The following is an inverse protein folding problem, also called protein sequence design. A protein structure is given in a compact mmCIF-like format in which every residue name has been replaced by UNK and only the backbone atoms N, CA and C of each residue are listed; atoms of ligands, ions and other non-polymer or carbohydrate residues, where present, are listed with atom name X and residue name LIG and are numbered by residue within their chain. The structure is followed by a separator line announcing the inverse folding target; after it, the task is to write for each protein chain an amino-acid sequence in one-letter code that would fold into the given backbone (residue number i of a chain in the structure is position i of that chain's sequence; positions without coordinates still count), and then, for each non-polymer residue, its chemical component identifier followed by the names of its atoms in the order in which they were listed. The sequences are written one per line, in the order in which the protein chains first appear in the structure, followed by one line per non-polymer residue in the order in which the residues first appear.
data_IF_158320752936
#
_entry.id   IF_158320752936
#
_cell.length_a   1.000
_cell.length_b   1.000
_cell.length_c   1.000
_cell.angle_alpha   90.00
_cell.angle_beta   90.00
_cell.angle_gamma   90.00
#
_symmetry.space_group_name_H-M   'P 1'
#
loop_
_entity.id
_entity.type
_entity.pdbx_description
1 polymer ?
#
# COMPACT_ATOMS: atom_id res chain seq x y z
N UNK A 1 2.20 14.37 17.04
CA UNK A 1 2.50 14.39 15.54
C UNK A 1 2.53 13.07 14.71
N UNK A 2 2.90 12.20 15.38
CA UNK A 2 2.84 10.67 14.77
C UNK A 2 1.57 9.97 15.12
N UNK A 3 0.78 10.09 16.22
CA UNK A 3 0.19 9.66 16.76
C UNK A 3 -1.53 10.39 15.87
N UNK A 4 -1.28 11.83 15.37
CA UNK A 4 -1.98 11.91 14.98
C UNK A 4 -2.41 11.99 13.43
N UNK A 5 -1.35 11.60 12.75
CA UNK A 5 -1.04 10.62 11.54
C UNK A 5 -1.79 9.38 11.43
N UNK A 6 -1.50 8.68 12.48
CA UNK A 6 -2.10 7.42 12.66
C UNK A 6 -3.61 7.36 12.74
N UNK A 7 -4.23 8.22 13.63
CA UNK A 7 -5.34 8.71 13.69
C UNK A 7 -6.74 9.04 12.23
N UNK A 8 -5.78 9.90 11.79
CA UNK A 8 -6.48 10.46 10.40
C UNK A 8 -6.14 9.43 9.38
N UNK A 9 -5.20 8.47 9.24
CA UNK A 9 -5.09 7.59 8.32
C UNK A 9 -6.31 6.62 8.67
N UNK A 10 -6.18 6.14 10.14
CA UNK A 10 -7.72 4.96 10.38
C UNK A 10 -8.79 5.70 9.88
N UNK A 11 -8.95 6.90 10.85
CA UNK A 11 -10.66 7.27 10.22
C UNK A 11 -10.65 7.24 9.02
N UNK A 12 -9.53 7.68 7.88
CA UNK A 12 -9.73 7.55 6.46
C UNK A 12 -10.17 6.43 5.50
N UNK A 13 -9.38 4.99 6.61
CA UNK A 13 -9.16 3.87 5.59
C UNK A 13 -10.11 3.10 5.87
N UNK A 14 -10.78 3.37 7.82
CA UNK A 14 -12.47 2.41 7.79
C UNK A 14 -13.49 3.24 7.03
N UNK A 15 -13.78 4.71 6.76
CA UNK A 15 -14.50 5.20 6.32
C UNK A 15 -14.80 4.79 4.23
N UNK A 16 -13.44 4.38 3.85
CA UNK A 16 -13.14 4.53 1.89
C UNK A 16 -13.62 3.14 2.18
N UNK A 17 -12.71 2.12 3.21
CA UNK A 17 -12.33 0.65 2.23
C UNK A 17 -13.48 -0.15 3.10
N UNK A 18 -13.99 0.00 4.28
CA UNK A 18 -14.49 -1.03 5.15
C UNK A 18 -16.03 0.21 5.02
N UNK A 19 -16.86 0.46 4.11
CA UNK A 19 -18.48 0.56 3.98
C UNK A 19 -19.04 -0.69 5.20
N UNK A 20 -19.94 0.10 5.33
CA UNK A 20 -20.89 -1.04 6.47
C UNK A 20 -20.34 -1.75 7.08
N UNK A 21 -18.80 -1.76 7.42
CA UNK A 21 -17.81 -2.47 8.25
C UNK A 21 -17.52 -3.52 7.38
N UNK A 22 -17.22 -3.67 5.78
CA UNK A 22 -17.28 -4.65 5.06
C UNK A 22 -16.02 -4.35 4.49
N UNK A 23 -15.06 -4.83 4.16
CA UNK A 23 -13.87 -4.49 3.51
C UNK A 23 -14.41 -4.63 1.94
N UNK A 24 -13.72 -3.10 0.95
CA UNK A 24 -14.16 -3.52 0.18
C UNK A 24 -13.05 -2.90 -0.84
N UNK A 25 -12.61 -3.61 -1.93
CA UNK A 25 -11.73 -2.81 -3.17
C UNK A 25 -12.38 -1.96 -3.88
N UNK A 26 -12.27 -0.86 -3.21
CA UNK A 26 -13.27 0.25 -4.26
C UNK A 26 -12.74 0.76 -5.48
N UNK A 27 -11.49 0.36 -5.92
CA UNK A 27 -11.26 0.72 -7.11
C UNK A 27 -11.11 -0.08 -8.49
N UNK A 28 -11.73 -1.42 -7.87
CA UNK A 28 -12.15 -2.66 -8.85
C UNK A 28 -13.20 -3.38 -8.09
N UNK A 29 -13.86 -3.66 -7.07
CA UNK A 29 -14.56 -4.34 -6.51
C UNK A 29 -16.32 -4.50 -7.50
N UNK A 30 -15.96 -2.94 -7.27
CA UNK A 30 -17.62 -2.27 -8.05
C UNK A 30 -17.78 -2.42 -9.31
N UNK A 31 -16.94 -3.11 -10.28
CA UNK A 31 -16.71 -2.53 -11.86
C UNK A 31 -16.72 -4.36 -12.12
N UNK A 32 -16.17 -5.63 -11.49
CA UNK A 32 -15.80 -6.67 -11.88
C UNK A 32 -14.11 -6.36 -11.95
N UNK A 33 -13.38 -5.11 -12.10
CA UNK A 33 -12.15 -4.79 -12.87
C UNK A 33 -10.95 -5.55 -12.08
N UNK A 34 -10.83 -6.20 -10.96
CA UNK A 34 -9.82 -6.44 -10.23
C UNK A 34 -9.11 -7.07 -10.57
N UNK A 35 -7.56 -7.01 -10.62
CA UNK A 35 -5.81 -7.88 -11.02
C UNK A 35 -5.84 -8.44 -10.04
N UNK A 36 -4.53 -9.68 -10.48
CA UNK A 36 -4.34 -11.10 -9.42
C UNK A 36 -3.91 -10.26 -8.22
N UNK A 37 -2.93 -9.05 -8.01
CA UNK A 37 -2.40 -8.65 -6.50
C UNK A 37 -3.63 -7.67 -6.05
N UNK A 38 -4.74 -7.59 -6.39
CA UNK A 38 -5.88 -6.26 -5.66
C UNK A 38 -6.53 -7.71 -5.42
N UNK A 39 -6.98 -8.62 -5.12
CA UNK A 39 -7.54 -10.13 -4.50
C UNK A 39 -6.29 -9.91 -3.15
N UNK A 40 -5.75 -10.12 -2.87
CA UNK A 40 -4.69 -10.06 -1.86
C UNK A 40 -4.98 -9.04 -0.60
N UNK A 41 -5.30 -7.58 -1.11
CA UNK A 41 -5.24 -5.95 -0.82
C UNK A 41 -6.13 -6.37 0.91
N UNK A 42 -7.00 -6.97 0.72
CA UNK A 42 -8.25 -6.95 2.14
C UNK A 42 -7.93 -8.02 2.79
N UNK A 43 -6.52 -8.57 2.33
CA UNK A 43 -6.38 -9.74 3.60
C UNK A 43 -5.36 -8.95 4.26
N UNK A 44 -4.42 -8.34 3.71
CA UNK A 44 -3.48 -7.32 4.15
C UNK A 44 -3.47 -6.16 5.36
N UNK A 45 -4.82 -5.21 4.69
CA UNK A 45 -5.73 -4.63 5.01
C UNK A 45 -5.85 -5.03 6.78
N UNK A 46 -6.70 -5.82 6.90
CA UNK A 46 -6.86 -7.02 7.97
C UNK A 46 -5.55 -7.04 8.98
N UNK A 47 -4.45 -8.00 8.49
CA UNK A 47 -3.30 -8.12 9.10
C UNK A 47 -3.07 -7.17 9.94
N UNK A 48 -2.27 -5.97 8.67
CA UNK A 48 -2.08 -4.86 9.29
C UNK A 48 -2.72 -3.61 10.21
N UNK A 49 -3.97 -3.91 10.27
CA UNK A 49 -5.01 -2.96 11.03
C UNK A 49 -4.98 -3.41 12.45
N UNK A 50 -5.37 -5.15 12.82
CA UNK A 50 -5.47 -6.10 13.58
C UNK A 50 -3.57 -5.78 14.31
N UNK A 51 -2.68 -5.99 13.88
CA UNK A 51 -1.06 -5.55 14.41
C UNK A 51 -1.37 -3.72 14.79
N UNK A 52 -2.05 -3.09 14.33
CA UNK A 52 -1.92 -1.51 14.14
C UNK A 52 -2.70 -1.57 15.91
N UNK A 53 -3.38 -2.25 16.28
CA UNK A 53 -3.74 -2.31 17.62
C UNK A 53 -3.28 -3.17 18.80
N UNK A 54 -2.17 -3.89 18.98
CA UNK A 54 -0.67 -3.92 19.22
C UNK A 54 -0.13 -2.53 19.54
N UNK A 55 0.21 -2.08 18.49
CA UNK A 55 1.48 -1.02 18.68
C UNK A 55 0.93 0.48 19.19
N UNK A 56 -0.37 0.59 18.45
CA UNK A 56 -1.01 2.21 18.84
C UNK A 56 -2.48 1.55 19.42
N UNK A 57 -2.63 1.17 20.99
CA UNK A 57 -3.74 0.32 21.49
C UNK A 57 -5.05 1.61 21.29
N UNK A 58 -4.68 2.96 21.55
CA UNK A 58 -5.66 3.62 20.92
C UNK A 58 -6.64 3.43 20.04
N UNK A 59 -6.44 2.94 19.15
CA UNK A 59 -7.11 2.55 17.43
C UNK A 59 -7.81 1.23 17.76
N UNK A 60 -7.70 0.23 18.85
CA UNK A 60 -8.19 -0.91 19.35
C UNK A 60 -10.18 -0.78 19.16
N UNK A 61 -10.66 -0.21 20.13
CA UNK A 61 -12.01 -0.03 19.86
C UNK A 61 -12.16 0.48 18.76
N UNK A 62 -11.95 0.93 17.60
CA UNK A 62 -12.16 1.27 16.82
C UNK A 62 -12.34 0.21 15.41
N UNK A 63 -11.10 -0.37 15.40
CA UNK A 63 -10.56 -1.00 14.46
C UNK A 63 -11.47 -2.48 14.56
N UNK A 64 -11.27 -3.20 15.68
CA UNK A 64 -11.33 -4.86 15.80
C UNK A 64 -12.45 -4.64 15.75
N UNK A 65 -13.81 -4.23 16.39
CA UNK A 65 -15.04 -4.46 15.66
C UNK A 65 -15.63 -4.28 14.28
N UNK A 66 -14.68 -3.45 13.29
CA UNK A 66 -14.75 -3.36 12.18
C UNK A 66 -14.36 -4.52 11.56
N UNK A 67 -13.17 -5.38 11.65
CA UNK A 67 -12.62 -6.05 11.39
C UNK A 67 -13.29 -7.53 11.77
N UNK A 68 -14.05 -7.80 12.97
CA UNK A 68 -14.65 -8.68 13.02
C UNK A 68 -15.87 -8.80 12.12
N UNK A 69 -16.85 -7.65 12.20
CA UNK A 69 -17.84 -7.34 11.16
C UNK A 69 -17.53 -7.83 9.52
N UNK A 70 -15.72 -7.21 9.21
CA UNK A 70 -15.59 -7.98 7.89
C UNK A 70 -15.27 -9.16 7.86
N UNK A 71 -14.35 -10.00 8.79
CA UNK A 71 -14.55 -11.35 8.79
C UNK A 71 -15.69 -12.23 8.54
N UNK A 72 -16.67 -12.05 9.64
CA UNK A 72 -18.02 -12.24 9.45
C UNK A 72 -18.33 -12.32 7.99
N UNK A 73 -18.54 -11.30 7.26
CA UNK A 73 -19.17 -10.90 5.83
C UNK A 73 -17.71 -11.84 4.53
N UNK A 74 -16.61 -11.94 4.88
CA UNK A 74 -15.54 -12.76 4.30
C UNK A 74 -16.22 -14.46 4.61
N UNK A 75 -16.32 -14.78 5.75
CA UNK A 75 -16.56 -16.66 5.88
C UNK A 75 -17.71 -16.59 5.39
N UNK A 76 -19.18 -16.09 5.45
CA UNK A 76 -20.71 -16.22 4.64
C UNK A 76 -20.78 -16.43 3.70
N UNK A 77 -19.74 -15.55 2.65
CA UNK A 77 -19.79 -16.14 1.20
C UNK A 77 -19.12 -17.42 0.73
N UNK A 78 -18.24 -17.87 1.83
CA UNK A 78 -17.20 -18.95 1.34
C UNK A 78 -18.13 -20.19 1.18
N UNK A 79 -18.51 -20.30 0.35
CA UNK A 79 -19.51 -21.39 0.30
C UNK A 79 -19.91 -22.03 -1.06
N UNK A 80 -18.98 -21.89 -2.13
CA UNK A 80 -18.59 -21.93 -3.51
C UNK A 80 -17.65 -23.19 -3.70
N UNK A 81 -18.30 -23.68 -4.90
CA UNK A 81 -16.65 -24.53 -5.25
C UNK A 81 -17.32 -26.45 -4.96
N UNK A 82 -17.01 -27.20 -5.45
CA UNK A 82 -17.26 -28.48 -4.94
C UNK A 82 -16.83 -28.91 -3.64
N UNK A 83 -16.38 -28.65 -3.07
CA UNK A 83 -16.35 -28.61 -1.12
C UNK A 83 -16.94 -27.97 -0.59
N UNK A 84 -18.02 -26.84 -1.37
CA UNK A 84 -19.05 -25.81 -0.62
C UNK A 84 -18.14 -24.76 0.66
N UNK A 85 -17.12 -25.01 0.07
CA UNK A 85 -16.62 -23.61 1.21
C UNK A 85 -15.10 -22.76 0.51
N UNK A 86 -15.22 -22.31 -1.09
CA UNK A 86 -14.45 -21.77 -1.38
C UNK A 86 -14.38 -20.46 -1.59
N UNK A 87 -14.00 -19.65 -1.40
CA UNK A 87 -13.90 -17.58 -0.75
C UNK A 87 -13.99 -17.23 -2.22
N UNK A 88 -14.86 -16.41 -2.45
CA UNK A 88 -15.04 -15.02 -3.18
C UNK A 88 -13.90 -13.77 -2.94
N UNK A 89 -14.30 -12.87 -3.44
CA UNK A 89 -13.95 -11.59 -3.05
C UNK A 89 -14.63 -10.59 -2.12
N UNK A 90 -15.85 -10.81 -2.97
CA UNK A 90 -17.43 -9.96 -3.08
C UNK A 90 -18.18 -9.84 -1.68
N UNK A 91 -17.04 -9.48 -0.58
CA UNK A 91 -17.70 -9.85 0.76
C UNK A 91 -18.99 -8.77 0.90
N UNK A 92 -19.21 -7.70 0.41
CA UNK A 92 -20.04 -6.88 1.30
C UNK A 92 -21.43 -7.68 -0.06
N UNK A 93 -21.36 -8.36 -0.99
CA UNK A 93 -22.84 -8.81 -1.84
C UNK A 93 -23.22 -10.28 -0.66
N UNK A 94 -22.41 -10.63 0.29
CA UNK A 94 -22.85 -11.72 1.33
C UNK A 94 -23.02 -12.89 0.35
N UNK A 95 -22.88 -12.93 -0.62
CA UNK A 95 -22.71 -14.30 -1.36
C UNK A 95 -21.15 -14.86 -2.22
N UNK A 96 -21.29 -16.07 -2.66
CA UNK A 96 -19.98 -16.25 -3.70
C UNK A 96 -20.34 -16.02 -4.74
N UNK A 97 -19.29 -15.19 -5.33
CA UNK A 97 -19.68 -14.47 -6.09
C UNK A 97 -19.15 -15.03 -7.58
N UNK A 98 -18.89 -16.81 -7.65
CA UNK A 98 -18.41 -17.54 -8.72
C UNK A 98 -17.08 -17.86 -8.90
N UNK A 99 -15.51 -16.60 -8.58
CA UNK A 99 -14.78 -16.89 -8.77
C UNK A 99 -13.64 -16.56 -7.45
N UNK A 100 -12.90 -17.83 -7.31
CA UNK A 100 -12.00 -18.35 -6.30
C UNK A 100 -10.72 -18.66 -6.96
N UNK A 101 -9.66 -18.16 -5.82
CA UNK A 101 -8.23 -17.99 -6.31
C UNK A 101 -7.88 -17.74 -5.03
N UNK A 102 -5.96 -17.94 -5.14
CA UNK A 102 -5.15 -17.94 -3.87
C UNK A 102 -5.44 -16.54 -3.52
N UNK A 103 -5.48 -15.32 -4.25
CA UNK A 103 -5.74 -14.40 -3.69
C UNK A 103 -6.62 -14.35 -2.42
N UNK A 104 -8.24 -14.51 -3.22
CA UNK A 104 -9.18 -14.55 -2.62
C UNK A 104 -9.49 -15.72 -1.04
N UNK A 105 -8.55 -16.48 -1.08
CA UNK A 105 -8.87 -17.81 -0.27
C UNK A 105 -7.52 -17.02 0.69
N UNK A 106 -6.32 -16.75 0.25
CA UNK A 106 -5.65 -15.66 1.64
C UNK A 106 -6.14 -14.53 2.15
N UNK A 107 -7.03 -14.00 1.32
CA UNK A 107 -7.27 -12.91 1.52
C UNK A 107 -8.48 -13.18 3.22
N UNK A 108 -9.52 -14.21 3.05
CA UNK A 108 -10.55 -14.76 4.11
C UNK A 108 -9.42 -15.48 5.21
N UNK A 109 -8.57 -15.76 4.88
CA UNK A 109 -7.60 -16.83 5.91
C UNK A 109 -7.25 -15.34 6.46
N UNK A 110 -6.24 -14.54 6.34
CA UNK A 110 -5.83 -13.61 6.54
C UNK A 110 -7.21 -12.54 7.55
N UNK A 111 -8.14 -12.34 7.04
CA UNK A 111 -9.38 -11.63 7.98
C UNK A 111 -9.90 -12.67 9.00
N UNK A 112 -9.65 -13.93 9.29
CA UNK A 112 -10.11 -14.95 10.27
C UNK A 112 -8.83 -14.80 11.11
N UNK A 113 -7.78 -15.08 10.75
CA UNK A 113 -6.66 -14.89 11.86
C UNK A 113 -6.64 -14.07 12.48
N UNK A 114 -7.02 -12.75 11.41
CA UNK A 114 -6.82 -11.43 12.53
C UNK A 114 -7.35 -11.27 13.69
N UNK A 115 -8.54 -12.14 13.57
CA UNK A 115 -9.68 -12.40 14.70
C UNK A 115 -8.85 -13.04 16.17
N UNK A 116 -7.78 -13.24 16.09
CA UNK A 116 -7.45 -13.67 17.34
C UNK A 116 -6.26 -12.78 17.98
N UNK A 117 -5.42 -11.62 17.14
CA UNK A 117 -5.11 -10.70 17.92
C UNK A 117 -4.82 -10.39 18.83
N UNK A 118 -6.11 -10.45 20.26
CA UNK A 118 -5.84 -10.23 21.49
C UNK A 118 -5.67 -11.18 21.97
N UNK A 119 -5.18 -12.88 21.30
CA UNK A 119 -4.22 -14.09 22.27
C UNK A 119 -2.83 -13.61 21.51
N UNK A 120 -2.65 -13.19 20.31
CA UNK A 120 -1.49 -12.96 19.75
C UNK A 120 -0.26 -12.41 20.94
N UNK A 121 1.10 -12.32 20.50
CA UNK A 121 1.98 -11.71 21.14
C UNK A 121 2.28 -10.27 20.16
N UNK A 122 2.67 -8.95 20.87
CA UNK A 122 3.02 -8.06 19.80
C UNK A 122 4.28 -8.31 19.10
N UNK A 123 4.65 -7.23 18.08
CA UNK A 123 5.68 -7.57 17.47
C UNK A 123 6.80 -6.82 18.63
N UNK A 124 7.72 -8.27 18.25
CA UNK A 124 9.04 -8.16 19.58
C UNK A 124 10.48 -7.31 18.61
N UNK A 125 10.65 -6.41 20.06
CA UNK A 125 11.91 -5.99 19.34
C UNK A 125 13.30 -6.58 19.20
N UNK A 126 14.51 -5.97 19.35
CA UNK A 126 15.65 -6.63 19.57
C UNK A 126 15.56 -7.04 21.09
N UNK A 127 15.11 -6.23 21.90
CA UNK A 127 15.09 -6.32 23.40
C UNK A 127 14.27 -6.90 23.89
N UNK A 128 13.05 -7.18 23.19
CA UNK A 128 12.05 -8.04 24.20
C UNK A 128 11.71 -9.43 23.54
N UNK A 129 12.90 -10.00 22.84
CA UNK A 129 12.54 -11.68 21.89
C UNK A 129 12.69 -11.74 20.65
N UNK A 130 13.02 -10.71 20.24
CA UNK A 130 13.71 -11.11 18.76
C UNK A 130 14.64 -11.96 18.32
N UNK A 131 14.66 -12.73 17.58
CA UNK A 131 15.88 -13.75 17.55
C UNK A 131 16.50 -13.82 16.10
N UNK A 132 15.92 -12.87 15.51
CA UNK A 132 16.63 -12.71 13.91
C UNK A 132 17.74 -11.73 14.36
N UNK A 133 19.12 -12.32 13.53
CA UNK A 133 20.36 -11.54 13.92
C UNK A 133 20.28 -10.38 12.56
N UNK A 134 20.55 -9.19 12.60
CA UNK A 134 20.65 -8.43 11.96
C UNK A 134 21.90 -8.74 10.77
N UNK A 135 22.09 -8.16 9.13
CA UNK A 135 23.06 -8.17 8.58
C UNK A 135 23.82 -6.33 8.35
N UNK A 136 24.59 -5.95 8.83
CA UNK A 136 25.10 -4.55 8.62
C UNK A 136 25.45 -4.75 7.09
N UNK A 137 25.84 -5.38 6.44
CA UNK A 137 26.02 -5.27 4.92
C UNK A 137 24.21 -6.12 4.15
N UNK A 138 23.33 -6.06 4.57
CA UNK A 138 22.33 -5.97 4.03
C UNK A 138 21.40 -5.53 2.60
N UNK A 139 21.38 -6.09 1.87
CA UNK A 139 21.19 -5.50 0.17
C UNK A 139 22.51 -4.92 0.02
N UNK A 140 23.73 -5.07 0.38
CA UNK A 140 25.44 -4.72 -0.82
C UNK A 140 25.15 -5.66 -2.08
N UNK A 141 24.91 -6.93 -1.92
CA UNK A 141 24.84 -8.06 -2.95
C UNK A 141 25.73 -8.43 -3.70
N UNK A 142 26.42 -8.67 -4.19
CA UNK A 142 27.68 -8.60 -5.51
C UNK A 142 27.03 -7.27 -6.21
N UNK A 143 26.91 -6.51 -6.22
CA UNK A 143 26.52 -5.36 -7.27
C UNK A 143 25.64 -6.23 -8.72
N UNK A 144 25.09 -6.85 -8.74
CA UNK A 144 24.53 -7.26 -10.06
C UNK A 144 23.12 -6.80 -10.09
N UNK A 145 22.76 -6.43 -9.29
CA UNK A 145 21.13 -6.10 -9.36
C UNK A 145 21.21 -4.53 -8.87
N UNK A 146 22.69 -3.56 -8.73
CA UNK A 146 22.69 -2.55 -9.22
C UNK A 146 22.66 -1.93 -10.42
N UNK A 147 22.08 -1.66 -11.61
CA UNK A 147 22.30 -0.77 -12.80
C UNK A 147 23.30 -0.23 -12.98
N UNK A 148 24.48 -0.74 -13.57
CA UNK A 148 25.68 -0.37 -13.78
C UNK A 148 25.33 0.80 -14.05
N UNK A 149 25.69 1.96 -13.48
CA UNK A 149 26.25 3.45 -13.46
C UNK A 149 26.56 3.89 -14.31
N UNK A 150 26.18 3.94 -15.91
CA UNK A 150 26.84 4.48 -16.69
C UNK A 150 27.81 5.86 -16.20
N UNK A 151 28.86 5.91 -16.45
CA UNK A 151 30.01 6.85 -15.89
C UNK A 151 29.73 7.71 -17.09
N UNK A 152 29.67 8.76 -16.27
CA UNK A 152 29.04 9.85 -17.53
C UNK A 152 30.12 10.40 -17.91
N UNK A 153 30.05 10.51 -19.63
CA UNK A 153 31.19 10.60 -20.14
C UNK A 153 31.68 12.07 -20.73
N UNK A 154 32.98 12.56 -21.37
CA UNK A 154 33.16 13.94 -21.57
C UNK A 154 32.23 14.43 -22.50
N UNK A 155 31.19 13.30 -23.67
CA UNK A 155 30.50 14.25 -24.40
C UNK A 155 29.15 14.60 -23.39
N UNK A 156 28.94 13.45 -22.66
CA UNK A 156 27.75 13.85 -22.01
C UNK A 156 28.06 14.89 -21.11
N UNK A 157 28.95 15.63 -20.67
CA UNK A 157 29.52 17.06 -20.04
C UNK A 157 29.43 18.03 -20.89
N UNK A 158 29.88 17.91 -21.90
CA UNK A 158 29.85 19.30 -22.60
C UNK A 158 28.42 18.98 -23.52
N UNK A 159 27.70 18.19 -23.78
CA UNK A 159 26.16 18.17 -24.18
C UNK A 159 25.25 19.15 -23.00
N UNK A 160 25.53 18.63 -22.01
CA UNK A 160 24.82 19.31 -20.66
C UNK A 160 25.47 20.44 -20.38
N UNK A 161 26.45 21.29 -20.92
CA UNK A 161 27.01 22.41 -20.73
C UNK A 161 26.40 23.16 -21.71
N UNK A 162 26.50 22.68 -23.28
CA UNK A 162 25.95 23.45 -24.51
C UNK A 162 24.35 23.65 -24.05
N UNK A 163 23.18 22.67 -23.62
CA UNK A 163 22.19 22.72 -23.66
C UNK A 163 21.84 24.21 -22.40
N UNK A 164 22.53 24.22 -21.35
CA UNK A 164 22.13 24.98 -20.51
C UNK A 164 22.78 26.30 -20.85
N UNK A 165 24.12 26.60 -21.78
CA UNK A 165 23.91 27.53 -21.80
C UNK A 165 22.67 28.40 -23.05
N UNK A 166 22.61 26.98 -23.84
CA UNK A 166 21.56 27.94 -24.66
C UNK A 166 20.39 28.12 -24.63
N UNK A 167 19.63 26.97 -23.26
CA UNK A 167 18.58 27.83 -22.44
C UNK A 167 18.94 28.90 -21.76
N UNK A 168 20.29 29.33 -20.98
CA UNK A 168 20.36 30.57 -20.23
C UNK A 168 20.41 31.79 -20.97
N UNK A 169 21.33 31.46 -22.21
CA UNK A 169 20.84 32.48 -23.34
C UNK A 169 19.75 33.13 -24.01
N UNK A 170 18.90 31.73 -24.24
CA UNK A 170 17.66 32.08 -24.19
C UNK A 170 16.33 32.80 -24.29
N UNK A 171 16.53 32.81 -22.46
CA UNK A 171 15.57 33.29 -21.29
C UNK A 171 16.79 34.27 -21.11
N UNK A 172 18.33 34.82 -21.50
CA UNK A 172 18.34 35.89 -20.87
C UNK A 172 17.99 37.00 -22.25
N UNK A 173 17.90 36.48 -23.48
CA UNK A 173 17.69 37.36 -24.76
C UNK A 173 16.03 37.38 -25.02
N UNK A 174 14.96 36.37 -23.98
CA UNK A 174 13.77 37.03 -23.90
C UNK A 174 13.69 38.23 -23.44
N UNK A 175 14.00 37.84 -22.37
CA UNK A 175 13.72 39.14 -20.96
C UNK A 175 14.75 40.45 -21.20
N UNK A 176 15.96 40.05 -21.59
CA UNK A 176 16.47 41.65 -22.82
C UNK A 176 15.77 42.22 -23.51
N UNK A 177 15.00 41.04 -24.70
CA UNK A 177 13.73 41.67 -26.13
C UNK A 177 13.01 42.06 -25.33
N UNK A 178 12.20 41.81 -24.03
CA UNK A 178 11.22 42.21 -23.24
C UNK A 178 11.48 43.73 -22.74
N UNK A 179 12.64 43.87 -21.97
CA UNK A 179 13.17 44.98 -21.17
C UNK A 179 13.13 46.53 -22.69
N UNK A 180 13.98 45.47 -23.26
CA UNK A 180 14.06 46.80 -24.47
C UNK A 180 12.50 46.90 -25.16
N UNK A 181 11.94 46.15 -25.78
CA UNK A 181 10.59 46.73 -26.06
C UNK A 181 9.73 47.66 -24.74
N UNK A 182 10.07 47.34 -23.90
CA UNK A 182 9.65 48.02 -22.62
C UNK A 182 10.16 49.83 -22.37
N UNK A 183 11.71 49.41 -23.04
CA UNK A 183 12.40 50.91 -22.91
C UNK A 183 12.87 51.29 -23.99
N UNK A 184 12.33 51.62 -25.13
CA UNK A 184 12.32 52.03 -26.21
C UNK A 184 11.09 52.97 -26.57
N UNK A 185 11.37 53.82 -27.13
CA UNK A 185 10.43 55.04 -26.89
C UNK A 185 9.04 55.26 -27.57
#
# INVERSE_FOLDING_TARGET
MWGDRVDKLINYGLKTFFPHDVAVEISCELNDGCKTDMFTYKGFVHRWYATITQIAPFTAERILPVLQKSAQAAVAQCTGGANGRQCGLKWADGKYDGKTGVGQEMSVLAAVQSLLIGKARPPVTHDSGGTSAGNPDGGQGDGSVMPNQKSVTAGDRAGASIITILLLGGACGMFGWMSYEASGP
#
